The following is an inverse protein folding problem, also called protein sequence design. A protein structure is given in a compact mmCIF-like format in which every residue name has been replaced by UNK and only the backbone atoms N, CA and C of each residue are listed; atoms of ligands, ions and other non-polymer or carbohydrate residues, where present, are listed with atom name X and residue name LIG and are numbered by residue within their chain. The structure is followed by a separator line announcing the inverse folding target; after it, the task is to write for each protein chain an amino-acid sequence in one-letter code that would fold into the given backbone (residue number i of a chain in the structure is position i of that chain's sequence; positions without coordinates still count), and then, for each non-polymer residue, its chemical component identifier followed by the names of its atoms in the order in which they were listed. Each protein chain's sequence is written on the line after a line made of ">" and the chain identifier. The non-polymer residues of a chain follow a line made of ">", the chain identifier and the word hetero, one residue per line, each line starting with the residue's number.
data_IF_057357526534
#
_entry.id   IF_057357526534
#
_cell.length_a   1.000
_cell.length_b   1.000
_cell.length_c   1.000
_cell.angle_alpha   90.00
_cell.angle_beta   90.00
_cell.angle_gamma   90.00
#
_symmetry.space_group_name_H-M   'P 1'
#
loop_
_entity.id
_entity.type
_entity.pdbx_description
1 polymer ?
#
# COMPACT_ATOMS: atom_id res chain seq x y z
N UNK A 1 16.44 6.12 22.72
CA UNK A 1 15.81 7.13 21.89
C UNK A 1 14.03 6.77 21.91
N UNK A 2 12.89 7.49 21.60
CA UNK A 2 11.92 7.35 21.87
C UNK A 2 11.06 7.91 20.42
N UNK A 3 9.78 7.22 20.18
CA UNK A 3 9.16 7.72 19.13
C UNK A 3 7.84 8.87 19.58
N UNK A 4 8.38 9.87 19.41
CA UNK A 4 7.41 10.77 19.37
C UNK A 4 5.82 10.55 18.50
N UNK A 5 4.71 10.61 19.75
CA UNK A 5 3.60 10.40 18.80
C UNK A 5 2.97 12.27 19.64
N UNK A 6 2.21 12.63 18.59
CA UNK A 6 1.61 13.69 18.63
C UNK A 6 0.43 14.50 17.87
N UNK A 7 -0.47 14.80 18.15
CA UNK A 7 -1.26 15.27 17.11
C UNK A 7 -1.29 17.00 16.71
N UNK A 8 -1.29 16.72 15.20
CA UNK A 8 -0.41 18.69 14.11
C UNK A 8 -1.86 18.52 13.29
N UNK A 9 -2.47 19.71 12.78
CA UNK A 9 -2.77 20.16 11.90
C UNK A 9 -1.92 19.85 10.75
N UNK A 10 -2.17 19.22 9.37
CA UNK A 10 -1.13 18.79 8.36
C UNK A 10 -2.14 19.33 7.17
N UNK A 11 -1.67 20.51 6.26
CA UNK A 11 -2.25 21.01 5.23
C UNK A 11 -3.58 21.25 5.49
N UNK A 12 -3.88 20.83 4.28
CA UNK A 12 -5.67 20.28 3.37
C UNK A 12 -6.16 18.92 4.00
N UNK A 13 -5.23 18.52 4.87
CA UNK A 13 -5.93 16.49 5.29
C UNK A 13 -6.21 16.83 7.15
N UNK A 14 -6.29 18.15 7.23
CA UNK A 14 -6.92 18.65 8.49
C UNK A 14 -6.08 17.75 9.73
N UNK A 15 -6.56 17.14 10.98
CA UNK A 15 -5.74 17.10 12.13
C UNK A 15 -5.43 15.60 11.61
N UNK A 16 -3.61 15.16 12.26
CA UNK A 16 -3.30 14.02 11.50
C UNK A 16 -2.40 13.71 12.93
N UNK A 17 -2.31 12.04 13.07
CA UNK A 17 -1.44 11.77 13.84
C UNK A 17 0.14 11.51 13.25
N UNK A 18 1.04 12.07 14.08
CA UNK A 18 2.44 12.38 13.51
C UNK A 18 2.85 11.08 14.78
N UNK A 19 3.90 10.32 14.24
CA UNK A 19 4.56 9.48 14.37
C UNK A 19 6.24 10.23 13.88
N UNK A 20 7.13 10.40 15.11
CA UNK A 20 8.47 10.74 14.59
C UNK A 20 9.50 10.25 15.44
N UNK A 21 10.44 9.51 15.16
CA UNK A 21 12.02 9.64 15.25
C UNK A 21 12.97 10.22 14.94
N UNK A 22 14.26 9.97 15.08
CA UNK A 22 15.25 11.22 14.32
C UNK A 22 15.89 10.63 13.06
N UNK A 23 15.16 9.79 12.70
CA UNK A 23 15.71 9.23 11.52
C UNK A 23 14.29 9.28 10.09
N UNK A 24 13.33 9.73 10.94
CA UNK A 24 11.98 9.69 9.96
C UNK A 24 11.07 10.39 10.62
N UNK A 25 9.53 11.00 9.73
CA UNK A 25 8.38 11.18 10.14
C UNK A 25 7.08 10.57 9.55
N UNK A 26 6.28 9.57 10.00
CA UNK A 26 5.07 9.23 9.77
C UNK A 26 3.87 10.06 10.38
N UNK A 27 2.90 10.21 9.09
CA UNK A 27 1.54 11.25 9.64
C UNK A 27 0.17 10.21 8.97
N UNK A 28 -0.61 9.99 10.06
CA UNK A 28 -2.12 9.26 9.99
C UNK A 28 -2.79 10.14 9.26
N UNK A 29 -4.37 10.98 9.01
CA UNK A 29 -5.24 11.18 8.56
C UNK A 29 -6.42 10.85 10.10
N UNK A 30 -6.71 11.19 10.89
CA UNK A 30 -8.28 11.13 11.88
C UNK A 30 -8.98 11.62 11.59
N UNK A 31 -9.53 12.72 10.90
CA UNK A 31 -10.57 13.48 10.67
C UNK A 31 -11.16 12.51 9.37
N UNK A 32 -10.43 11.68 8.59
CA UNK A 32 -11.40 10.87 8.19
C UNK A 32 -9.45 9.84 7.59
N UNK A 33 -10.53 8.16 7.03
CA UNK A 33 -9.43 7.48 6.58
C UNK A 33 -9.62 6.45 7.54
N UNK A 34 -8.61 5.58 7.99
CA UNK A 34 -7.29 6.31 8.37
C UNK A 34 -6.61 6.16 6.72
N UNK A 35 -5.48 7.08 6.92
CA UNK A 35 -4.54 6.85 5.68
C UNK A 35 -3.36 7.68 6.32
N UNK A 36 -2.38 6.74 5.83
CA UNK A 36 -0.85 6.93 6.04
C UNK A 36 -0.41 8.33 5.03
N UNK A 37 -0.34 9.69 5.23
CA UNK A 37 -0.57 10.47 3.66
C UNK A 37 0.92 10.83 3.77
N UNK A 38 1.77 10.62 5.04
CA UNK A 38 2.88 11.29 4.84
C UNK A 38 3.96 10.02 5.50
N UNK A 39 5.25 10.23 4.89
CA UNK A 39 6.42 9.11 5.02
C UNK A 39 7.60 9.56 4.68
N UNK A 40 8.68 9.76 5.63
CA UNK A 40 9.95 10.64 5.20
C UNK A 40 10.51 10.25 5.57
N UNK A 41 12.33 10.06 5.01
CA UNK A 41 13.43 10.52 6.40
C UNK A 41 13.54 11.75 7.04
N UNK A 42 14.23 12.33 7.65
CA UNK A 42 14.13 13.48 8.06
C UNK A 42 15.27 14.20 7.04
N UNK A 43 14.65 15.38 6.77
CA UNK A 43 15.06 16.35 6.30
C UNK A 43 14.97 15.82 4.06
N UNK A 44 14.36 14.96 3.49
CA UNK A 44 13.74 14.53 2.67
C UNK A 44 12.26 14.89 2.60
N UNK A 45 11.81 14.74 1.54
CA UNK A 45 10.45 14.73 1.05
C UNK A 45 9.90 13.60 0.99
N UNK A 46 8.06 13.76 1.51
CA UNK A 46 7.22 12.69 1.47
C UNK A 46 7.91 11.71 0.10
N UNK A 47 7.08 10.45 0.52
CA UNK A 47 7.00 9.10 -0.42
C UNK A 47 5.93 9.04 -0.76
N UNK A 48 4.73 9.51 0.14
CA UNK A 48 3.35 9.05 -0.37
C UNK A 48 2.73 10.20 -1.21
N UNK A 49 2.23 9.75 -1.72
CA UNK A 49 0.66 10.74 -2.22
C UNK A 49 -0.01 11.68 -1.85
N UNK A 50 -0.04 12.87 -2.36
CA UNK A 50 -0.70 13.36 -1.42
C UNK A 50 -1.58 14.22 -2.74
N UNK A 51 -2.73 13.68 -3.06
CA UNK A 51 -4.28 14.02 -3.66
C UNK A 51 -4.82 15.53 -3.34
N UNK A 52 -3.67 16.56 -3.33
CA UNK A 52 -4.21 17.76 -2.91
C UNK A 52 -5.23 18.78 -4.00
N UNK A 53 -5.08 17.96 -5.05
CA UNK A 53 -6.11 18.38 -6.44
C UNK A 53 -7.24 18.21 -6.45
N UNK A 54 -7.72 16.69 -5.03
CA UNK A 54 -8.78 16.12 -5.37
C UNK A 54 -9.28 15.62 -6.52
N UNK A 55 -8.26 14.94 -7.61
CA UNK A 55 -8.69 14.62 -9.10
C UNK A 55 -9.64 13.34 -9.13
N UNK A 56 -9.62 12.85 -8.13
CA UNK A 56 -9.64 11.32 -8.10
C UNK A 56 -11.36 10.97 -7.55
N UNK A 57 -12.28 11.08 -7.76
CA UNK A 57 -13.84 11.02 -7.14
C UNK A 57 -14.76 10.03 -7.90
N UNK A 58 -15.46 8.76 -7.64
CA UNK A 58 -15.95 8.43 -7.40
C UNK A 58 -17.34 8.90 -6.41
N UNK A 59 -18.54 8.58 -7.15
CA UNK A 59 -19.78 8.66 -6.71
C UNK A 59 -20.51 7.34 -6.42
N UNK A 60 -20.81 7.22 -5.13
CA UNK A 60 -21.01 5.63 -4.47
C UNK A 60 -22.60 6.07 -4.30
N UNK A 61 -23.38 5.67 -4.68
CA UNK A 61 -24.61 5.82 -4.86
C UNK A 61 -25.29 5.21 -3.53
N UNK A 62 -25.96 6.26 -2.73
CA UNK A 62 -26.05 5.98 -1.00
C UNK A 62 -25.45 5.95 -0.21
N UNK A 63 -23.58 6.60 -0.42
CA UNK A 63 -23.15 6.22 0.67
C UNK A 63 -22.18 7.56 0.64
N UNK A 64 -21.99 8.04 -0.86
CA UNK A 64 -21.76 9.61 -0.89
C UNK A 64 -20.16 9.31 -2.04
N UNK A 65 -19.18 10.42 -2.14
CA UNK A 65 -18.40 10.60 -3.21
C UNK A 65 -17.09 9.87 -1.72
N UNK A 66 -16.56 9.01 -2.71
CA UNK A 66 -15.45 8.43 -2.16
C UNK A 66 -14.03 9.77 -2.99
N UNK A 67 -12.66 9.39 -2.62
CA UNK A 67 -12.11 10.40 -2.60
C UNK A 67 -10.96 9.68 -2.81
N UNK A 68 -9.53 9.88 -3.61
CA UNK A 68 -8.27 9.18 -3.88
C UNK A 68 -7.58 10.20 -2.40
N UNK A 69 -7.54 11.06 -2.33
CA UNK A 69 -6.76 11.73 -1.22
C UNK A 69 -5.48 11.19 -0.94
N UNK A 70 -5.12 9.86 -1.44
CA UNK A 70 -3.42 10.08 -1.28
C UNK A 70 -3.10 8.72 -0.20
N UNK A 71 -2.18 8.59 -0.12
CA UNK A 71 -0.92 7.90 1.08
C UNK A 71 -1.59 6.43 0.72
N UNK A 72 -1.45 5.59 2.16
CA UNK A 72 -1.55 4.56 2.44
C UNK A 72 -3.28 3.92 3.29
N UNK A 73 -3.95 3.08 2.22
CA UNK A 73 -5.67 3.29 2.95
C UNK A 73 -5.50 1.55 2.66
N UNK A 74 -6.23 0.83 3.42
CA UNK A 74 -6.92 -0.15 3.32
C UNK A 74 -8.25 -0.43 2.62
N UNK A 75 -7.95 -1.45 1.60
CA UNK A 75 -9.21 -2.11 1.10
C UNK A 75 -9.94 -3.25 1.06
N UNK A 76 -10.89 -3.18 0.63
CA UNK A 76 -11.89 -4.66 0.66
C UNK A 76 -11.53 -5.15 -0.98
N UNK A 77 -11.08 -6.63 -1.18
CA UNK A 77 -11.24 -6.37 -2.85
C UNK A 77 -11.83 -7.80 -2.56
N UNK A 78 -12.81 -8.30 -3.72
CA UNK A 78 -12.48 -7.69 -5.08
C UNK A 78 -13.32 -5.96 -5.11
N UNK A 79 -12.36 -5.43 -6.49
CA UNK A 79 -12.68 -3.81 -6.83
C UNK A 79 -14.20 -4.06 -7.32
N UNK A 80 -15.34 -3.76 -6.63
CA UNK A 80 -16.04 -3.42 -6.87
C UNK A 80 -17.25 -2.17 -6.32
N UNK A 81 -18.07 -1.89 -6.76
CA UNK A 81 -18.89 -0.81 -6.40
C UNK A 81 -19.79 -1.78 -5.37
N UNK A 82 -20.72 -1.04 -4.05
CA UNK A 82 -20.02 0.12 -3.66
C UNK A 82 -19.05 0.18 -2.87
N UNK A 83 -18.90 -1.67 -2.37
CA UNK A 83 -18.28 -1.19 -1.02
C UNK A 83 -16.75 -1.57 -1.07
N UNK A 84 -15.98 -1.60 -2.53
CA UNK A 84 -14.31 -1.45 -2.50
C UNK A 84 -14.05 0.30 -1.98
N UNK A 85 -15.17 1.00 -2.88
CA UNK A 85 -14.70 2.54 -3.00
C UNK A 85 -15.66 2.89 -1.87
N UNK A 86 -16.23 2.39 -0.79
CA UNK A 86 -17.06 3.30 0.51
C UNK A 86 -16.03 4.43 1.23
N UNK A 87 -16.85 5.50 0.71
CA UNK A 87 -16.00 6.63 1.48
C UNK A 87 -15.61 6.36 2.96
N UNK A 88 -14.65 6.51 3.14
CA UNK A 88 -13.70 6.82 4.50
C UNK A 88 -13.51 7.84 4.93
N UNK A 89 -15.02 9.09 4.77
CA UNK A 89 -14.94 10.10 5.19
C UNK A 89 -15.50 10.13 6.70
N UNK A 90 -15.59 9.82 7.05
CA UNK A 90 -15.50 9.64 8.72
C UNK A 90 -14.41 9.38 9.69
N UNK A 91 -14.61 10.25 10.45
CA UNK A 91 -13.42 10.29 11.74
C UNK A 91 -13.17 8.81 12.25
N UNK A 92 -11.99 8.83 12.56
CA UNK A 92 -11.03 7.74 12.82
C UNK A 92 -10.83 7.56 14.24
N UNK A 93 -10.94 6.60 15.17
CA UNK A 93 -10.78 6.14 16.75
C UNK A 93 -9.52 5.81 16.65
N UNK A 94 -8.39 6.37 17.36
CA UNK A 94 -6.94 6.17 17.48
C UNK A 94 -6.62 5.61 19.08
N UNK A 95 -5.63 4.34 19.00
CA UNK A 95 -4.79 4.26 20.59
C UNK A 95 -3.51 4.46 20.55
N UNK A 96 -2.93 4.88 20.89
CA UNK A 96 -1.52 4.87 21.34
C UNK A 96 -0.80 3.81 22.37
N UNK A 97 0.07 3.16 22.17
CA UNK A 97 0.58 1.82 23.03
C UNK A 97 1.87 2.09 23.53
N UNK A 98 2.85 2.49 23.86
CA UNK A 98 4.43 2.88 23.64
C UNK A 98 4.13 3.17 22.11
N UNK A 99 4.98 2.64 21.20
CA UNK A 99 5.40 2.90 20.30
C UNK A 99 4.40 2.83 18.78
N UNK A 100 3.41 2.25 19.06
CA UNK A 100 2.30 1.48 18.55
C UNK A 100 1.20 2.15 18.26
N UNK A 101 0.43 2.67 17.55
CA UNK A 101 -0.96 3.68 17.32
C UNK A 101 -1.64 2.31 16.80
N UNK A 102 -2.91 2.00 16.99
CA UNK A 102 -3.67 1.65 16.24
C UNK A 102 -5.06 2.29 15.41
N UNK A 103 -5.34 2.64 14.69
CA UNK A 103 -6.64 3.12 14.13
C UNK A 103 -7.61 2.05 13.92
N UNK A 104 -8.58 2.65 14.10
CA UNK A 104 -10.45 1.77 13.79
C UNK A 104 -11.00 2.86 13.52
N UNK A 105 -11.13 2.90 11.89
CA UNK A 105 -12.96 3.50 11.49
C UNK A 105 -13.82 3.12 11.88
N UNK A 106 -15.38 3.53 11.63
CA UNK A 106 -16.19 2.93 11.79
C UNK A 106 -16.22 1.51 11.18
N UNK A 107 -17.33 0.47 11.34
CA UNK A 107 -17.70 -0.50 10.98
C UNK A 107 -18.49 -0.35 9.47
N UNK A 108 -17.83 -0.90 8.58
CA UNK A 108 -18.83 -0.48 7.42
C UNK A 108 -19.73 -0.84 7.02
N UNK A 109 -20.97 0.04 6.12
CA UNK A 109 -22.10 -0.94 5.86
C UNK A 109 -22.23 -2.00 5.36
N UNK A 110 -21.29 -2.83 5.23
CA UNK A 110 -21.07 -4.20 4.45
C UNK A 110 -20.58 -5.21 5.64
N UNK A 111 -20.68 -4.94 7.00
CA UNK A 111 -20.40 -5.51 8.27
C UNK A 111 -18.89 -6.35 8.02
N UNK A 112 -17.77 -4.72 7.90
CA UNK A 112 -16.59 -5.01 8.25
C UNK A 112 -15.88 -4.68 8.93
N UNK A 113 -14.63 -4.47 10.04
CA UNK A 113 -14.33 -3.96 10.73
C UNK A 113 -12.96 -3.80 9.75
N UNK A 114 -12.21 -2.63 9.98
CA UNK A 114 -11.25 -2.59 9.43
C UNK A 114 -10.27 -1.96 10.30
N UNK A 115 -8.75 -2.43 10.58
CA UNK A 115 -7.89 -1.84 11.57
C UNK A 115 -6.57 -1.95 11.13
N UNK A 116 -6.05 -0.65 11.06
CA UNK A 116 -4.35 -0.49 10.91
C UNK A 116 -3.83 -0.07 11.67
N UNK A 117 -3.22 -1.18 12.36
CA UNK A 117 -1.84 -0.72 13.47
C UNK A 117 -0.25 -0.42 12.98
N UNK A 118 0.29 0.23 13.28
CA UNK A 118 1.27 0.75 12.96
C UNK A 118 2.44 0.91 14.06
N UNK A 119 3.68 0.24 14.29
CA UNK A 119 4.85 0.67 15.63
C UNK A 119 5.60 1.32 14.28
N UNK A 120 6.82 2.13 14.71
CA UNK A 120 7.44 2.99 14.24
C UNK A 120 8.85 2.52 15.24
N UNK A 121 10.11 2.14 14.39
CA UNK A 121 11.09 1.84 15.02
C UNK A 121 11.94 2.76 15.88
N UNK A 122 12.62 2.87 17.22
CA UNK A 122 12.81 4.07 17.98
C UNK A 122 13.93 4.92 17.37
N UNK A 123 14.78 4.43 16.27
CA UNK A 123 16.06 4.94 15.92
C UNK A 123 16.34 4.54 14.58
N UNK A 124 15.41 4.39 14.14
CA UNK A 124 15.35 3.70 12.64
C UNK A 124 14.54 4.35 11.19
N UNK A 125 14.46 4.36 10.05
CA UNK A 125 13.38 4.87 9.56
C UNK A 125 12.91 3.61 8.87
N UNK A 126 12.12 2.87 9.70
CA UNK A 126 11.70 1.88 9.69
C UNK A 126 10.03 1.63 10.17
N UNK A 127 8.58 1.12 9.94
CA UNK A 127 7.63 1.18 10.41
C UNK A 127 7.42 0.15 9.72
N UNK A 128 6.52 -0.80 10.71
CA UNK A 128 5.90 -2.27 10.94
C UNK A 128 4.52 -2.06 10.87
N UNK A 129 3.76 -2.25 9.77
CA UNK A 129 2.11 -1.77 9.48
C UNK A 129 1.41 -3.14 9.37
N UNK A 130 0.69 -3.06 10.24
CA UNK A 130 -0.31 -4.27 10.40
C UNK A 130 -1.89 -4.48 9.84
N UNK A 131 -2.28 -4.81 8.91
CA UNK A 131 -3.68 -4.40 8.30
C UNK A 131 -4.44 -5.43 8.41
N UNK A 132 -5.62 -5.47 9.01
CA UNK A 132 -7.17 -6.25 9.31
C UNK A 132 -8.29 -5.61 8.87
N UNK A 133 -8.73 -7.11 8.35
CA UNK A 133 -10.86 -7.09 8.28
C UNK A 133 -11.02 -8.26 8.81
N UNK A 134 -11.77 -7.98 9.66
CA UNK A 134 -12.80 -8.92 10.30
C UNK A 134 -14.75 -8.69 10.07
N UNK A 135 -14.45 -9.53 9.70
CA UNK A 135 -16.48 -9.86 9.44
C UNK A 135 -17.10 -9.92 10.60
N UNK A 136 -17.61 -8.89 10.91
CA UNK A 136 -18.86 -8.49 11.71
C UNK A 136 -20.27 -8.82 11.50
N UNK A 137 -20.14 -9.22 11.09
CA UNK A 137 -21.97 -9.80 10.21
C UNK A 137 -22.36 -11.12 10.76
N UNK A 138 -23.36 -11.68 11.04
CA UNK A 138 -24.02 -12.53 10.96
C UNK A 138 -23.74 -13.68 10.27
N UNK A 139 -23.28 -13.44 8.84
CA UNK A 139 -22.99 -14.86 7.83
C UNK A 139 -21.61 -14.38 7.19
N UNK A 140 -21.44 -15.51 6.82
CA UNK A 140 -19.85 -16.14 5.93
C UNK A 140 -20.20 -14.52 5.22
N UNK A 141 -18.80 -14.17 4.53
CA UNK A 141 -18.65 -13.31 3.02
C UNK A 141 -17.11 -13.35 2.82
N UNK A 142 -17.31 -13.25 1.62
CA UNK A 142 -16.59 -14.01 0.51
C UNK A 142 -15.33 -12.48 0.34
N UNK A 143 -14.54 -12.36 0.77
CA UNK A 143 -13.36 -11.15 0.44
C UNK A 143 -11.88 -11.05 0.65
N UNK A 144 -10.95 -10.06 0.12
CA UNK A 144 -9.48 -10.46 0.47
C UNK A 144 -9.04 -9.01 1.25
N UNK A 145 -8.19 -9.22 2.06
CA UNK A 145 -7.52 -7.67 1.96
C UNK A 145 -6.70 -7.35 1.08
N UNK A 146 -6.92 -5.93 0.38
CA UNK A 146 -6.50 -5.15 -0.28
C UNK A 146 -5.48 -3.75 0.36
N UNK A 147 -3.87 -3.84 0.47
CA UNK A 147 -3.69 -2.79 0.80
C UNK A 147 -2.88 -2.09 0.16
N UNK A 148 -3.82 -0.53 0.01
CA UNK A 148 -3.38 0.07 -1.10
C UNK A 148 -2.09 1.45 -0.92
N UNK A 149 -0.75 0.76 -1.64
CA UNK A 149 0.43 2.58 -1.10
C UNK A 149 0.04 3.27 -2.09
N UNK A 150 -0.49 4.70 -2.16
CA UNK A 150 -0.04 5.38 -3.34
C UNK A 150 1.21 6.50 -2.93
N UNK A 151 1.71 6.09 -3.69
CA UNK A 151 3.50 7.05 -3.98
C UNK A 151 3.47 7.75 -5.06
N UNK A 152 4.42 9.04 -4.48
CA UNK A 152 4.38 10.38 -5.51
C UNK A 152 5.20 10.21 -6.51
N UNK A 153 4.84 11.16 -7.42
CA UNK A 153 5.09 11.08 -9.15
C UNK A 153 6.94 11.28 -9.14
N UNK A 154 6.97 10.81 -10.26
CA UNK A 154 8.49 11.01 -10.82
C UNK A 154 9.55 9.22 -10.50
N UNK A 155 9.23 8.52 -10.04
CA UNK A 155 9.75 6.95 -9.21
C UNK A 155 9.86 6.11 -10.30
N UNK A 156 10.47 5.17 -9.71
CA UNK A 156 10.64 3.49 -10.55
C UNK A 156 10.05 2.79 -9.50
N UNK A 157 9.37 1.98 -9.88
CA UNK A 157 9.03 0.76 -8.69
C UNK A 157 9.96 -0.35 -9.41
N UNK A 158 10.05 -1.25 -8.56
CA UNK A 158 10.96 -2.67 -8.96
C UNK A 158 10.48 -3.69 -8.41
N UNK A 159 9.78 -4.78 -8.54
CA UNK A 159 9.88 -6.40 -7.81
C UNK A 159 10.38 -7.23 -8.52
N UNK A 160 11.21 -8.38 -7.47
CA UNK A 160 11.71 -9.24 -7.91
C UNK A 160 10.82 -10.56 -8.53
N UNK A 161 11.36 -10.87 -9.92
CA UNK A 161 10.45 -11.92 -10.53
C UNK A 161 10.62 -13.83 -9.72
N UNK A 162 9.35 -14.54 -9.39
CA UNK A 162 9.57 -15.54 -9.01
C UNK A 162 10.61 -16.84 -9.69
N UNK A 163 11.94 -17.15 -8.72
CA UNK A 163 12.42 -17.43 -9.12
C UNK A 163 12.83 -19.15 -8.87
N UNK A 164 11.79 -19.81 -7.99
CA UNK A 164 11.72 -21.18 -8.07
C UNK A 164 11.24 -22.01 -8.69
N UNK A 165 12.07 -23.50 -8.48
CA UNK A 165 11.82 -24.00 -9.80
C UNK A 165 10.52 -25.27 -9.52
N UNK A 166 10.19 -24.83 -10.48
CA UNK A 166 8.77 -25.76 -10.82
C UNK A 166 8.66 -26.96 -11.70
N UNK A 167 10.21 -27.06 -12.39
CA UNK A 167 9.87 -27.80 -13.14
C UNK A 167 8.98 -27.72 -14.89
N UNK A 168 8.05 -28.59 -15.01
CA UNK A 168 7.43 -28.57 -15.59
C UNK A 168 6.02 -27.52 -15.56
N UNK A 169 5.78 -27.37 -14.52
CA UNK A 169 4.40 -26.26 -14.15
C UNK A 169 4.40 -24.83 -14.26
N UNK A 170 3.48 -23.96 -14.35
CA UNK A 170 3.25 -22.75 -13.80
C UNK A 170 4.43 -22.11 -12.90
N UNK A 171 4.93 -20.94 -12.34
CA UNK A 171 5.52 -20.28 -11.30
C UNK A 171 5.54 -18.82 -11.57
N UNK A 172 5.12 -18.38 -12.34
CA UNK A 172 5.07 -16.93 -12.57
C UNK A 172 3.86 -16.48 -13.48
N UNK A 173 2.91 -15.69 -12.41
CA UNK A 173 1.62 -14.99 -13.18
C UNK A 173 1.77 -13.71 -13.69
N UNK A 174 1.57 -13.10 -14.55
CA UNK A 174 1.31 -11.85 -14.87
C UNK A 174 -0.29 -11.12 -15.28
N UNK A 175 -0.62 -10.53 -14.31
CA UNK A 175 -2.21 -10.35 -14.87
C UNK A 175 -1.96 -8.69 -14.98
N UNK A 176 -2.87 -8.69 -16.45
CA UNK A 176 -3.11 -7.17 -17.24
C UNK A 176 -4.48 -7.06 -16.96
N UNK A 177 -5.20 -5.55 -16.91
CA UNK A 177 -6.20 -4.68 -16.54
C UNK A 177 -6.49 -4.50 -18.87
N UNK A 178 -7.64 -4.17 -18.62
CA UNK A 178 -7.66 -4.24 -20.16
C UNK A 178 -7.21 -2.82 -20.78
N UNK A 179 -7.08 -1.62 -20.06
CA UNK A 179 -6.10 -0.75 -20.33
C UNK A 179 -4.64 -0.61 -20.24
N UNK A 180 -4.09 -2.15 -19.83
CA UNK A 180 -2.67 -2.07 -19.63
C UNK A 180 -2.18 -2.26 -21.11
N UNK A 181 -1.66 -1.17 -21.85
CA UNK A 181 -0.73 -1.46 -23.18
C UNK A 181 0.19 -2.28 -22.58
N UNK A 182 0.67 -3.39 -23.19
CA UNK A 182 1.62 -4.52 -22.93
C UNK A 182 3.26 -3.94 -23.73
N UNK A 183 2.99 -3.03 -24.02
CA UNK A 183 3.82 -2.10 -25.01
C UNK A 183 4.44 -0.70 -24.31
N UNK A 184 3.67 -0.83 -23.25
CA UNK A 184 3.79 0.63 -22.33
C UNK A 184 5.34 0.85 -22.09
N UNK A 185 5.77 2.27 -22.37
CA UNK A 185 7.32 2.21 -22.75
C UNK A 185 7.88 1.77 -21.14
N UNK A 186 7.06 3.02 -19.99
CA UNK A 186 7.51 3.05 -19.18
C UNK A 186 7.80 1.60 -18.39
N UNK A 187 7.07 0.85 -18.90
CA UNK A 187 6.88 -1.21 -18.00
C UNK A 187 8.33 -1.84 -18.44
N UNK A 188 9.25 -2.44 -17.83
CA UNK A 188 10.07 -3.58 -18.30
C UNK A 188 9.48 -4.97 -17.56
N UNK A 189 9.45 -6.20 -18.03
CA UNK A 189 9.53 -7.33 -17.46
C UNK A 189 10.93 -8.16 -18.19
N UNK A 190 11.52 -8.63 -16.90
CA UNK A 190 12.47 -9.75 -17.31
C UNK A 190 12.47 -10.75 -16.65
N UNK A 191 13.70 -12.16 -17.05
CA UNK A 191 13.63 -12.58 -15.95
C UNK A 191 13.60 -12.99 -14.60
N UNK A 192 14.66 -11.60 -14.04
CA UNK A 192 14.87 -11.30 -12.77
C UNK A 192 13.82 -10.21 -11.99
N UNK A 193 13.31 -9.50 -12.73
CA UNK A 193 12.55 -8.33 -12.27
C UNK A 193 11.30 -7.75 -13.05
N UNK A 194 10.16 -7.24 -12.82
CA UNK A 194 9.70 -6.11 -13.42
C UNK A 194 9.40 -5.01 -12.60
N UNK A 195 9.56 -3.86 -13.81
CA UNK A 195 9.65 -2.93 -13.14
C UNK A 195 8.96 -1.64 -14.07
N UNK A 196 8.50 -0.68 -13.33
CA UNK A 196 7.69 0.50 -13.96
C UNK A 196 8.08 1.84 -13.05
N UNK A 197 8.04 2.59 -14.48
CA UNK A 197 8.42 4.16 -14.07
C UNK A 197 7.21 5.08 -14.34
N UNK A 198 7.01 5.97 -13.30
CA UNK A 198 6.29 6.68 -13.30
C UNK A 198 6.52 7.82 -14.49
N UNK A 199 5.82 8.18 -15.13
CA UNK A 199 5.73 9.39 -16.01
C UNK A 199 5.09 10.27 -16.69
N UNK A 200 5.08 11.83 -15.96
CA UNK A 200 3.56 12.74 -15.98
C UNK A 200 3.49 12.82 -17.86
N UNK A 201 4.25 12.85 -18.33
CA UNK A 201 3.68 13.12 -19.88
C UNK A 201 3.17 11.81 -20.52
N UNK A 202 2.97 10.58 -19.53
CA UNK A 202 2.40 9.60 -20.17
C UNK A 202 0.42 9.49 -19.29
N UNK A 203 -0.14 10.05 -19.71
CA UNK A 203 -1.49 9.84 -19.28
C UNK A 203 -2.09 8.63 -19.34
N UNK A 204 -1.69 7.63 -19.72
CA UNK A 204 -2.40 6.55 -19.91
C UNK A 204 -2.24 5.63 -18.98
N UNK A 205 -3.13 4.98 -18.33
CA UNK A 205 -3.18 4.38 -16.96
C UNK A 205 -2.01 3.18 -17.39
N UNK A 206 -1.52 2.36 -16.33
CA UNK A 206 -0.63 0.62 -16.71
C UNK A 206 -1.06 0.56 -15.19
N UNK A 207 -1.25 -1.07 -15.66
CA UNK A 207 -1.71 -2.16 -14.32
C UNK A 207 -1.19 -3.30 -14.40
N UNK A 208 -0.78 -3.85 -13.86
CA UNK A 208 0.17 -5.23 -13.60
C UNK A 208 0.28 -5.90 -12.63
N UNK A 209 -0.56 -6.89 -12.21
CA UNK A 209 -0.36 -8.38 -10.56
C UNK A 209 0.54 -8.97 -11.17
N UNK A 210 1.25 -9.74 -9.98
CA UNK A 210 2.36 -10.52 -9.93
C UNK A 210 1.70 -11.62 -8.44
N UNK A 211 2.54 -12.81 -8.65
CA UNK A 211 2.97 -13.61 -7.49
C UNK A 211 4.04 -13.39 -7.65
N UNK A 212 4.75 -12.13 -5.88
CA UNK A 212 5.99 -11.89 -5.45
C UNK A 212 6.46 -13.02 -4.73
N UNK A 213 7.00 -13.62 -4.31
CA UNK A 213 7.64 -14.58 -3.63
C UNK A 213 8.97 -14.23 -2.63
N UNK A 214 9.89 -13.05 -3.00
CA UNK A 214 10.31 -13.03 -2.16
C UNK A 214 9.90 -11.59 -1.10
N UNK A 215 9.05 -11.38 -1.39
CA UNK A 215 7.99 -10.70 -0.52
C UNK A 215 8.37 -9.42 -0.11
N UNK A 216 9.03 -8.29 -1.32
CA UNK A 216 9.51 -7.09 -1.15
C UNK A 216 8.78 -6.73 -2.44
N UNK A 217 8.56 -5.16 -2.58
CA UNK A 217 8.51 -4.26 -3.90
C UNK A 217 9.32 -2.53 -2.87
N UNK A 218 10.02 -2.61 -3.81
CA UNK A 218 11.02 -1.06 -3.80
C UNK A 218 10.62 0.05 -4.96
N UNK A 219 10.73 1.18 -4.30
CA UNK A 219 10.19 2.54 -5.27
C UNK A 219 10.89 3.31 -4.80
N UNK A 220 12.10 3.84 -6.10
CA UNK A 220 12.78 5.16 -5.77
C UNK A 220 12.33 6.27 -6.39
N UNK A 221 12.25 7.39 -5.52
CA UNK A 221 11.90 8.74 -5.45
C UNK A 221 12.26 9.47 -4.62
N UNK A 222 12.67 10.99 -4.75
CA UNK A 222 12.95 12.00 -3.95
C UNK A 222 13.52 11.16 -3.09
N UNK A 223 14.92 11.31 -3.37
CA UNK A 223 16.28 10.37 -2.98
C UNK A 223 16.39 9.56 -2.21
N UNK A 224 15.16 8.42 -2.40
CA UNK A 224 15.08 8.23 -0.95
C UNK A 224 14.51 6.22 -2.08
N UNK A 225 14.21 5.45 -1.49
CA UNK A 225 13.96 3.97 -1.80
C UNK A 225 13.08 3.70 -0.71
N UNK A 226 11.72 3.79 -1.04
CA UNK A 226 10.19 3.10 -0.04
C UNK A 226 10.07 1.79 -0.24
N UNK A 227 10.50 0.81 0.53
CA UNK A 227 10.58 -0.85 0.42
C UNK A 227 9.66 -1.32 1.30
N UNK A 228 8.47 -2.00 0.47
CA UNK A 228 7.69 -2.38 0.86
C UNK A 228 7.58 -3.53 0.72
N UNK A 229 8.50 -4.00 2.33
CA UNK A 229 8.13 -6.00 2.49
C UNK A 229 6.54 -6.22 3.43
N UNK A 230 6.50 -7.51 2.21
CA UNK A 230 5.70 -8.68 3.18
C UNK A 230 5.38 -9.88 3.18
N UNK A 231 4.85 -10.53 3.84
CA UNK A 231 4.24 -12.01 4.06
C UNK A 231 5.14 -13.10 3.42
N UNK A 232 5.70 -14.05 3.42
CA UNK A 232 5.96 -14.93 2.66
C UNK A 232 4.40 -15.29 1.78
N UNK A 233 4.76 -15.69 0.31
CA UNK A 233 3.72 -15.74 -0.60
C UNK A 233 3.22 -17.49 0.04
N UNK A 234 1.83 -17.46 0.19
CA UNK A 234 1.04 -18.79 0.45
C UNK A 234 0.84 -19.59 -0.77
N UNK A 235 0.11 -20.32 -0.77
CA UNK A 235 -0.28 -21.27 -2.53
C UNK A 235 -1.93 -21.14 -1.94
N UNK A 236 -2.14 -20.23 -1.84
CA UNK A 236 -4.09 -19.78 -1.50
C UNK A 236 -4.45 -18.80 -2.64
N UNK A 237 -5.83 -19.21 -2.68
CA UNK A 237 -6.44 -18.56 -3.67
C UNK A 237 -6.40 -16.17 -3.31
N UNK A 238 -5.73 -15.86 -4.59
CA UNK A 238 -5.78 -14.32 -4.57
C UNK A 238 -6.66 -14.01 -5.34
N UNK A 239 -7.23 -12.41 -5.05
CA UNK A 239 -7.67 -11.84 -6.26
C UNK A 239 -7.09 -12.05 -7.50
N UNK A 240 -7.55 -11.11 -8.66
CA UNK A 240 -7.02 -10.48 -9.87
C UNK A 240 -6.05 -11.36 -10.66
N UNK A 241 -6.58 -12.89 -10.66
CA UNK A 241 -6.26 -14.39 -11.62
C UNK A 241 -4.51 -14.89 -10.60
N UNK A 242 -4.93 -14.78 -9.05
CA UNK A 242 -4.13 -15.23 -8.41
C UNK A 242 -2.73 -14.13 -7.94
N UNK A 243 -2.99 -13.08 -7.78
CA UNK A 243 -1.65 -11.99 -7.50
C UNK A 243 -1.55 -11.51 -6.15
N UNK A 244 -0.59 -11.56 -5.24
CA UNK A 244 -0.73 -11.38 -4.16
C UNK A 244 0.33 -9.55 -4.40
N UNK A 245 0.55 -9.09 -5.53
CA UNK A 245 1.39 -8.21 -5.60
C UNK A 245 0.70 -7.33 -7.05
N UNK A 246 0.53 -5.63 -7.06
CA UNK A 246 0.31 -5.46 -7.97
C UNK A 246 0.73 -3.84 -7.99
N UNK A 247 1.10 -3.61 -9.62
CA UNK A 247 1.90 -1.85 -9.59
C UNK A 247 1.00 -1.72 -10.55
N UNK A 248 0.18 -0.34 -9.89
CA UNK A 248 -0.83 0.66 -10.85
C UNK A 248 0.54 2.05 -11.21
N UNK A 249 -0.04 2.93 -12.36
CA UNK A 249 0.51 3.94 -12.78
C UNK A 249 -0.07 4.64 -13.42
N UNK A 250 -0.40 6.38 -13.70
CA UNK A 250 -1.11 7.37 -14.53
C UNK A 250 0.04 8.55 -14.36
N UNK A 251 -0.16 9.85 -15.01
CA UNK A 251 1.20 10.80 -14.90
C UNK A 251 0.94 11.63 -13.90
N UNK A 252 0.20 11.29 -13.18
CA UNK A 252 0.25 11.73 -11.53
C UNK A 252 0.65 11.00 -10.26
N UNK A 253 0.11 9.55 -10.15
CA UNK A 253 1.35 8.58 -9.18
C UNK A 253 1.56 7.60 -9.67
N UNK A 254 2.01 6.60 -8.72
CA UNK A 254 1.85 4.81 -8.89
C UNK A 254 1.78 4.53 -7.58
N UNK A 255 1.13 3.31 -8.12
CA UNK A 255 0.69 2.66 -6.24
C UNK A 255 1.44 1.08 -6.41
N UNK A 256 1.80 0.93 -5.26
CA UNK A 256 2.39 -0.08 -4.30
C UNK A 256 1.25 -1.33 -3.72
N UNK A 257 0.63 -2.28 -4.12
CA UNK A 257 -0.67 -3.04 -3.73
C UNK A 257 -0.42 -4.03 -3.38
N UNK A 258 -0.44 -4.55 -2.24
CA UNK A 258 -0.90 -6.15 -1.58
C UNK A 258 -2.29 -6.51 -1.24
N UNK A 259 -2.22 -7.82 -1.93
CA UNK A 259 -3.65 -8.73 -1.81
C UNK A 259 -3.48 -9.67 -0.85
N UNK A 260 -4.21 -10.01 0.39
CA UNK A 260 -4.43 -10.99 1.24
C UNK A 260 -5.36 -12.22 0.55
N UNK A 261 -5.06 -13.18 1.00
CA UNK A 261 -6.06 -14.45 0.60
C UNK A 261 -7.47 -13.89 0.39
N UNK A 262 -8.19 -14.59 -0.41
CA UNK A 262 -9.11 -14.39 -0.92
C UNK A 262 -10.30 -15.65 -0.64
N UNK A 263 -11.04 -15.91 0.68
CA UNK A 263 -11.79 -16.75 0.81
C UNK A 263 -13.26 -16.23 2.05
N UNK A 264 -14.10 -17.07 1.84
CA UNK A 264 -15.21 -16.83 2.69
C UNK A 264 -14.75 -16.90 4.46
N UNK A 265 -14.98 -16.16 4.55
CA UNK A 265 -14.80 -15.92 6.16
C UNK A 265 -15.96 -15.61 6.91
N UNK A 266 -16.13 -16.35 8.01
CA UNK A 266 -17.32 -16.58 8.98
C UNK A 266 -17.01 -15.44 9.71
N UNK A 267 -18.29 -15.46 10.33
CA UNK A 267 -18.40 -14.05 11.42
C UNK A 267 -17.50 -14.50 12.31
N UNK A 268 -17.18 -12.99 12.89
CA UNK A 268 -15.79 -13.09 14.04
C UNK A 268 -14.50 -13.35 13.02
N UNK A 269 -14.46 -13.74 12.04
CA UNK A 269 -12.82 -14.43 10.97
C UNK A 269 -12.54 -13.14 10.84
N UNK A 270 -10.62 -13.08 11.16
CA UNK A 270 -10.05 -11.77 10.68
C UNK A 270 -8.99 -12.39 9.61
N UNK A 271 -8.64 -11.71 8.28
CA UNK A 271 -7.82 -11.68 7.44
C UNK A 271 -6.44 -10.49 8.25
N UNK A 272 -5.54 -10.82 8.49
CA UNK A 272 -4.33 -9.78 8.32
C UNK A 272 -3.38 -10.32 7.30
N UNK A 273 -2.68 -8.97 6.99
CA UNK A 273 -1.42 -8.72 6.18
C UNK A 273 -0.14 -7.53 6.64
N UNK A 274 0.70 -7.97 6.96
CA UNK A 274 1.84 -7.61 7.92
C UNK A 274 2.60 -7.09 6.80
N UNK A 275 2.95 -5.76 6.86
CA UNK A 275 3.74 -5.20 6.20
C UNK A 275 5.12 -4.85 7.01
N UNK A 276 6.31 -4.58 6.26
CA UNK A 276 7.61 -3.60 7.13
C UNK A 276 8.11 -2.76 6.26
N UNK A 277 7.67 -1.46 5.91
CA UNK A 277 8.30 -0.43 5.38
C UNK A 277 10.06 0.58 5.61
N UNK A 278 10.48 0.45 4.80
CA UNK A 278 11.74 0.76 4.68
C UNK A 278 12.33 2.23 4.03
N UNK A 279 12.73 3.20 4.64
CA UNK A 279 13.13 4.05 3.71
C UNK A 279 14.91 4.43 4.02
N UNK A 280 15.35 3.84 2.71
CA UNK A 280 17.11 3.89 2.14
C UNK A 280 16.90 4.73 1.88
N UNK A 281 18.62 5.33 1.69
CA UNK A 281 18.85 6.72 1.20
C UNK A 281 19.23 6.24 -0.39
N UNK A 282 19.01 7.13 -1.40
CA UNK A 282 18.90 7.07 -2.78
C UNK A 282 19.08 8.13 -3.22
N UNK A 283 20.61 8.73 -3.40
CA UNK A 283 21.15 9.97 -3.68
C UNK A 283 20.86 9.89 -5.22
N UNK A 284 20.35 10.71 -6.15
CA UNK A 284 20.18 10.71 -7.10
C UNK A 284 18.92 9.96 -7.87
N UNK A 285 17.93 9.19 -6.70
CA UNK A 285 17.11 8.67 -7.45
C UNK A 285 17.43 7.42 -8.72
N UNK A 286 18.25 7.03 -8.21
CA UNK A 286 19.05 5.26 -8.71
C UNK A 286 17.88 4.57 -9.18
N UNK A 287 17.93 3.80 -10.10
CA UNK A 287 16.69 2.54 -9.89
C UNK A 287 17.11 1.25 -8.86
N UNK A 288 16.20 1.09 -8.04
CA UNK A 288 16.38 -0.08 -7.05
C UNK A 288 17.16 -1.35 -7.48
N UNK A 289 18.11 -1.70 -7.37
CA UNK A 289 19.33 -2.92 -6.98
C UNK A 289 18.29 -3.79 -6.50
N UNK A 290 18.05 -4.91 -6.79
CA UNK A 290 17.62 -5.91 -6.20
C UNK A 290 17.93 -6.52 -4.94
N UNK A 291 19.77 -7.11 -5.31
CA UNK A 291 20.21 -8.08 -4.22
C UNK A 291 20.73 -6.56 -3.57
N UNK A 292 21.11 -5.33 -3.36
CA UNK A 292 21.50 -4.18 -2.22
C UNK A 292 19.92 -4.08 -1.46
N UNK A 293 18.57 -4.47 -2.36
CA UNK A 293 17.64 -4.25 -1.72
C UNK A 293 17.62 -5.57 -0.80
N UNK A 294 17.28 -6.72 -1.07
CA UNK A 294 17.58 -7.73 0.30
C UNK A 294 18.35 -7.66 0.93
N UNK A 295 19.53 -7.37 0.91
CA UNK A 295 20.62 -6.91 1.86
C UNK A 295 20.17 -6.08 2.68
N UNK A 296 19.73 -4.67 2.17
CA UNK A 296 19.18 -3.90 3.48
C UNK A 296 18.05 -4.33 4.15
N UNK A 297 17.13 -5.63 3.63
CA UNK A 297 15.55 -5.62 4.71
C UNK A 297 16.14 -6.84 4.96
N UNK A 298 17.13 -7.45 4.90
CA UNK A 298 17.63 -8.67 5.81
C UNK A 298 16.48 -9.88 4.97
N UNK A 299 15.98 -9.87 3.45
CA UNK A 299 15.56 -11.12 3.21
C UNK A 299 17.08 -11.66 1.85
#
# INVERSE_FOLDING_TARGET
>A
MSVKITEKEYEGYGKCVFMENDACTLAVTIEFGPRVIYFARKGRKNVMLEDREGLFTVDVEGYGTWRNRGGHRLWVAPELLPETYYPDNAPVAYKAVGDTVTFTPPVTPFAKQLETVIKLDADKAVAEVTQRITNVGDKEADFALWSITGLTDGGTAVIPMCTRKSGYLPNRVMSLWDYSDINDPRFKLTNEYARIRQDKFLPSAFKAGFNVEDGFAAYAVNEQIFVKCFGDYQFVEYPDYSCNFEMYTNHKFLECEILGEKRKYQPGETTEVRETWHLLDSEGDREPELDKIRTAVGK
#
